data_IF_359822438930
#
_entry.id   IF_359822438930
#
_cell.length_a   1.000
_cell.length_b   1.000
_cell.length_c   1.000
_cell.angle_alpha   90.00
_cell.angle_beta   90.00
_cell.angle_gamma   90.00
#
_symmetry.space_group_name_H-M   'P 1'
#
loop_
_entity.id
_entity.type
_entity.pdbx_description
1 polymer ?
#
# COMPACT_ATOMS: atom_id res chain seq x y z
N UNK A 1 7.31 4.83 15.32
CA UNK A 1 6.68 4.17 13.69
C UNK A 1 7.96 4.38 13.39
N UNK A 2 8.38 4.96 13.20
CA UNK A 2 9.91 5.05 12.30
C UNK A 2 10.93 4.21 12.59
N UNK A 3 11.31 4.30 14.38
CA UNK A 3 12.25 3.66 14.50
C UNK A 3 11.77 1.93 14.37
N UNK A 4 10.39 1.37 14.56
CA UNK A 4 10.10 -0.01 14.35
C UNK A 4 10.74 -0.15 12.84
N UNK A 5 9.94 0.81 11.82
CA UNK A 5 10.09 0.34 10.50
C UNK A 5 12.04 0.08 10.13
N UNK A 6 12.80 0.25 11.01
CA UNK A 6 14.63 0.29 11.17
C UNK A 6 14.38 -0.98 11.80
N UNK A 7 14.06 -1.04 12.93
CA UNK A 7 14.59 -2.47 13.60
C UNK A 7 13.88 -3.53 12.92
N UNK A 8 12.88 -3.47 11.96
CA UNK A 8 12.36 -4.61 11.49
C UNK A 8 13.07 -4.95 9.94
N UNK A 9 13.08 -3.88 9.60
CA UNK A 9 13.53 -3.91 7.89
C UNK A 9 15.23 -3.40 7.99
N UNK A 10 16.34 -2.99 8.49
CA UNK A 10 17.40 -2.90 8.86
C UNK A 10 18.11 -4.35 8.90
N UNK A 11 18.35 -5.30 7.86
CA UNK A 11 18.86 -6.49 8.23
C UNK A 11 20.50 -6.32 7.77
N UNK A 12 20.64 -4.69 7.37
CA UNK A 12 22.43 -4.49 7.56
C UNK A 12 23.04 -3.85 8.99
N UNK A 13 22.42 -3.27 9.60
CA UNK A 13 22.47 -3.43 10.63
C UNK A 13 22.88 -1.53 10.76
N UNK A 14 22.91 -0.86 9.63
CA UNK A 14 23.31 0.42 9.78
C UNK A 14 22.98 1.57 10.09
N UNK A 15 21.56 0.73 10.29
CA UNK A 15 20.66 2.39 11.16
C UNK A 15 19.59 2.82 9.98
N UNK A 16 19.76 2.85 8.76
CA UNK A 16 19.35 3.06 7.62
C UNK A 16 18.68 2.07 6.50
N UNK A 17 17.31 2.38 5.69
CA UNK A 17 16.62 1.04 5.19
C UNK A 17 17.13 1.72 3.74
N UNK A 18 18.13 0.29 2.90
CA UNK A 18 18.27 0.55 1.68
C UNK A 18 17.26 -0.28 0.69
N UNK A 19 17.42 0.73 -0.61
CA UNK A 19 16.59 -0.39 -1.42
C UNK A 19 16.64 -1.68 -1.54
N UNK A 20 17.03 -2.26 -0.79
CA UNK A 20 17.08 -4.43 -0.89
C UNK A 20 16.22 -4.52 0.27
N UNK A 21 16.89 -3.65 1.22
CA UNK A 21 15.89 -3.74 2.52
C UNK A 21 14.27 -3.33 2.33
N UNK A 22 14.40 -2.30 2.18
CA UNK A 22 12.54 -1.58 1.78
C UNK A 22 11.96 -3.04 0.90
N UNK A 23 12.26 -3.25 0.04
CA UNK A 23 11.46 -4.54 -0.77
C UNK A 23 11.06 -5.18 0.15
N UNK A 24 11.47 -5.58 1.50
CA UNK A 24 10.52 -6.23 2.45
C UNK A 24 9.30 -5.72 3.22
N UNK A 25 9.18 -4.20 2.59
CA UNK A 25 8.12 -3.66 2.92
C UNK A 25 7.64 -2.31 1.79
N UNK A 26 6.54 -3.28 1.11
CA UNK A 26 5.98 -2.99 -0.20
C UNK A 26 5.51 -1.60 -0.28
N UNK A 27 4.47 -1.34 0.97
CA UNK A 27 4.18 0.26 1.08
C UNK A 27 4.69 1.74 1.17
N UNK A 28 6.11 0.67 1.65
CA UNK A 28 7.06 2.09 1.87
C UNK A 28 8.40 1.63 0.78
N UNK A 29 8.27 1.04 0.19
CA UNK A 29 9.03 0.93 -1.12
C UNK A 29 8.56 1.89 -2.10
N UNK A 30 6.92 2.01 -2.08
CA UNK A 30 5.84 2.68 -3.36
C UNK A 30 6.31 4.26 -3.18
N UNK A 31 6.71 4.50 -1.69
CA UNK A 31 7.01 5.93 -1.17
C UNK A 31 8.43 6.40 -1.32
N UNK A 32 9.30 5.68 -1.32
CA UNK A 32 10.55 5.60 -1.17
C UNK A 32 11.61 6.77 -1.71
N UNK A 33 11.10 7.05 -3.14
CA UNK A 33 11.68 8.73 -3.52
C UNK A 33 10.69 9.54 -3.20
N UNK A 34 9.85 9.55 -2.87
CA UNK A 34 9.40 10.86 -1.95
C UNK A 34 9.56 10.91 -0.32
N UNK A 35 10.40 9.91 0.54
CA UNK A 35 10.90 9.74 1.62
C UNK A 35 12.30 10.13 1.66
N UNK A 36 12.92 9.85 0.35
CA UNK A 36 14.39 9.80 0.70
C UNK A 36 14.68 11.26 -0.18
N UNK A 37 14.59 12.29 0.92
CA UNK A 37 14.64 13.87 0.92
C UNK A 37 16.42 14.52 0.69
N UNK A 38 16.94 13.54 1.19
CA UNK A 38 18.37 14.09 0.94
C UNK A 38 18.82 13.05 -0.30
N UNK A 39 18.66 12.18 -0.67
CA UNK A 39 19.00 11.70 -2.03
C UNK A 39 20.15 10.67 -1.68
N UNK A 40 20.14 9.82 -0.60
CA UNK A 40 21.44 9.37 0.01
C UNK A 40 20.87 7.64 -0.13
N UNK A 41 19.88 7.33 -1.03
CA UNK A 41 19.58 6.33 -1.58
C UNK A 41 19.17 5.37 -0.34
N UNK A 42 19.16 5.77 0.58
CA UNK A 42 18.42 5.27 1.71
C UNK A 42 16.93 5.78 2.88
N UNK A 43 16.80 5.38 3.19
CA UNK A 43 15.68 5.52 4.46
C UNK A 43 15.93 5.76 5.99
N UNK A 44 16.43 7.25 6.47
CA UNK A 44 16.70 7.16 8.21
C UNK A 44 15.35 7.18 8.39
N UNK A 45 15.50 6.65 10.14
CA UNK A 45 14.21 7.14 10.86
C UNK A 45 13.98 8.18 10.38
N UNK A 46 14.74 9.45 10.59
CA UNK A 46 14.01 10.81 10.43
C UNK A 46 13.55 11.04 9.48
N UNK A 47 13.44 10.10 8.29
CA UNK A 47 12.75 10.98 7.13
C UNK A 47 11.40 10.37 6.86
N UNK A 48 11.26 9.13 7.82
CA UNK A 48 10.25 8.00 7.94
C UNK A 48 9.50 8.73 8.99
N UNK A 49 9.91 9.21 10.09
CA UNK A 49 9.26 10.27 11.66
C UNK A 49 8.91 11.30 10.79
N UNK A 50 9.80 12.50 9.49
CA UNK A 50 8.91 13.16 8.93
C UNK A 50 7.71 13.37 8.59
N UNK A 51 7.89 11.84 8.04
CA UNK A 51 6.23 11.31 7.10
C UNK A 51 5.21 11.24 7.85
N UNK A 52 5.38 10.87 9.11
CA UNK A 52 4.38 10.82 9.69
C UNK A 52 4.35 11.37 10.58
N UNK A 53 4.85 12.63 11.02
CA UNK A 53 4.59 13.98 11.77
C UNK A 53 3.41 14.75 10.36
N UNK A 54 3.76 14.80 9.36
CA UNK A 54 3.22 15.16 8.14
C UNK A 54 1.48 15.06 8.39
N UNK A 55 1.07 13.45 8.28
CA UNK A 55 0.05 13.00 8.47
C UNK A 55 -0.67 13.76 9.65
N UNK A 56 -0.13 14.00 10.69
CA UNK A 56 -0.52 14.96 12.26
C UNK A 56 -1.14 15.73 11.77
N UNK A 57 0.20 16.74 10.96
CA UNK A 57 0.22 18.24 11.07
C UNK A 57 -1.06 18.38 9.72
N UNK A 58 -1.40 17.91 8.93
CA UNK A 58 -2.54 17.92 8.32
C UNK A 58 -3.75 17.70 9.00
N UNK A 59 -3.67 17.01 9.82
CA UNK A 59 -4.93 16.54 10.57
C UNK A 59 -6.00 15.63 9.62
N UNK A 60 -5.83 14.95 8.87
CA UNK A 60 -6.08 14.04 7.87
C UNK A 60 -6.48 12.57 8.64
N UNK A 61 -7.18 12.67 9.32
CA UNK A 61 -7.98 11.19 9.85
C UNK A 61 -7.59 10.28 8.92
N UNK A 62 -8.46 10.32 7.39
CA UNK A 62 -8.94 9.79 6.48
C UNK A 62 -8.51 10.28 5.29
N UNK A 63 -8.21 9.47 4.21
CA UNK A 63 -7.89 9.80 2.83
C UNK A 63 -8.65 8.96 1.69
N UNK A 64 -9.16 9.57 0.61
CA UNK A 64 -10.21 8.93 -0.49
C UNK A 64 -8.99 8.26 -1.04
N UNK A 65 -8.64 7.14 -1.24
CA UNK A 65 -7.84 6.00 -2.10
C UNK A 65 -8.64 5.66 -3.24
N UNK A 66 -8.35 5.66 -4.52
CA UNK A 66 -9.01 4.74 -5.65
C UNK A 66 -7.93 4.15 -6.15
N UNK A 67 -8.03 2.91 -6.36
CA UNK A 67 -7.07 2.16 -6.92
C UNK A 67 -7.63 1.19 -7.97
N UNK A 68 -6.84 1.49 -9.53
CA UNK A 68 -7.28 0.48 -10.68
C UNK A 68 -6.70 -0.87 -10.54
N UNK A 69 -7.19 -2.13 -10.34
CA UNK A 69 -6.24 -3.24 -10.71
C UNK A 69 -6.68 -3.67 -12.35
N UNK A 70 -5.73 -3.54 -12.55
CA UNK A 70 -5.70 -4.18 -14.12
C UNK A 70 -4.79 -5.99 -14.25
N UNK A 71 -4.52 -6.84 -15.58
CA UNK A 71 -4.38 -7.70 -15.58
C UNK A 71 -3.83 -7.97 -16.88
N UNK A 72 -2.90 -7.58 -17.06
CA UNK A 72 -2.25 -7.55 -18.59
C UNK A 72 -2.89 -6.78 -19.14
N UNK A 73 -2.49 -5.24 -18.76
CA UNK A 73 -3.42 -4.32 -19.39
C UNK A 73 -4.78 -3.88 -19.33
N UNK A 74 -5.88 -5.10 -19.22
CA UNK A 74 -6.91 -5.06 -18.94
C UNK A 74 -7.70 -4.87 -17.54
N UNK A 75 -8.71 -4.13 -16.92
CA UNK A 75 -9.80 -4.08 -15.97
C UNK A 75 -9.54 -5.48 -15.52
N UNK A 76 -9.85 -5.87 -14.02
CA UNK A 76 -9.99 -6.88 -13.80
C UNK A 76 -11.09 -6.68 -12.56
N UNK A 77 -12.40 -6.95 -12.82
CA UNK A 77 -13.61 -6.86 -11.75
C UNK A 77 -13.84 -8.14 -11.17
N UNK A 78 -14.45 -7.67 -9.99
CA UNK A 78 -15.04 -8.73 -8.77
C UNK A 78 -13.75 -9.19 -8.56
N UNK A 79 -12.60 -8.57 -8.09
CA UNK A 79 -11.59 -9.02 -7.35
C UNK A 79 -11.80 -8.45 -6.05
N UNK A 80 -11.27 -8.76 -5.06
CA UNK A 80 -11.05 -8.18 -3.78
C UNK A 80 -9.83 -7.57 -3.35
N UNK A 81 -9.65 -6.68 -3.17
CA UNK A 81 -8.55 -5.90 -2.51
C UNK A 81 -8.30 -5.40 -1.16
N UNK A 82 -7.51 -6.57 -0.19
CA UNK A 82 -7.05 -5.96 0.91
C UNK A 82 -5.70 -5.09 1.21
N UNK A 83 -5.84 -4.12 1.71
CA UNK A 83 -5.14 -3.32 2.03
C UNK A 83 -4.14 -3.22 3.31
N UNK A 84 -3.44 -4.45 3.90
CA UNK A 84 -2.69 -4.01 5.31
C UNK A 84 -1.99 -3.68 5.65
N UNK A 85 -1.97 -2.69 6.92
CA UNK A 85 -0.63 -1.69 7.38
C UNK A 85 0.22 -2.71 7.08
N UNK A 86 1.68 -2.05 6.59
CA UNK A 86 2.67 -2.26 7.56
C UNK A 86 3.25 -2.91 8.98
N UNK A 87 4.01 -4.10 9.09
CA UNK A 87 3.60 -4.59 9.99
C UNK A 87 4.47 -3.24 11.51
N UNK A 88 5.10 -2.71 10.92
CA UNK A 88 6.19 -1.32 11.80
C UNK A 88 5.22 -0.55 11.78
N UNK A 89 3.85 -0.11 11.51
CA UNK A 89 3.45 0.72 11.78
C UNK A 89 1.88 0.09 13.43
N UNK A 90 1.74 -1.32 13.81
CA UNK A 90 1.30 -1.82 14.42
C UNK A 90 -0.35 -1.91 14.42
N UNK A 91 -0.55 -2.13 15.73
CA UNK A 91 -1.78 -2.22 15.24
C UNK A 91 -3.08 -0.93 15.44
N UNK A 92 -2.18 0.65 15.31
CA UNK A 92 -2.59 1.57 15.69
C UNK A 92 -3.76 2.00 13.78
N UNK A 93 -3.39 1.02 12.59
CA UNK A 93 -4.24 1.29 11.98
C UNK A 93 -5.14 0.04 11.36
N UNK A 94 -5.86 -0.24 10.61
CA UNK A 94 -6.91 -0.86 10.49
C UNK A 94 -7.00 -1.38 9.24
N UNK A 95 -7.07 -2.55 8.48
CA UNK A 95 -7.00 -2.97 7.36
C UNK A 95 -8.02 -2.17 6.38
N UNK A 96 -8.12 -2.12 5.22
CA UNK A 96 -9.16 -1.15 4.18
C UNK A 96 -9.33 -2.32 3.74
N UNK A 97 -10.56 -2.56 2.61
CA UNK A 97 -11.42 -3.45 2.08
C UNK A 97 -12.16 -3.04 1.25
N UNK A 98 -12.04 -3.49 -0.53
CA UNK A 98 -13.14 -3.81 -1.32
C UNK A 98 -13.19 -4.14 -2.51
N UNK A 99 -14.01 -4.56 -3.20
CA UNK A 99 -13.91 -5.35 -4.51
C UNK A 99 -14.12 -4.41 -5.54
N UNK A 100 -13.22 -4.61 -6.81
CA UNK A 100 -13.13 -3.85 -8.12
C UNK A 100 -14.08 -4.24 -8.70
N UNK A 101 -14.89 -3.20 -9.31
CA UNK A 101 -16.23 -2.97 -10.17
C UNK A 101 -15.83 -3.06 -11.77
N UNK A 102 -16.63 -2.92 -12.82
CA UNK A 102 -16.44 -3.22 -14.11
C UNK A 102 -15.59 -2.72 -15.35
N UNK A 103 -14.91 -1.55 -14.26
CA UNK A 103 -13.84 -1.18 -15.23
C UNK A 103 -12.37 -1.16 -14.27
N UNK A 104 -11.87 -1.99 -13.44
CA UNK A 104 -11.29 -2.52 -12.09
C UNK A 104 -10.88 -1.51 -10.89
N UNK A 105 -11.68 -0.71 -11.10
CA UNK A 105 -11.53 0.17 -10.10
C UNK A 105 -12.40 -0.25 -8.63
N UNK A 106 -11.81 0.41 -7.59
CA UNK A 106 -12.22 -0.03 -6.27
C UNK A 106 -11.46 1.56 -5.29
N UNK A 107 -12.76 1.84 -4.47
CA UNK A 107 -12.12 2.93 -3.42
C UNK A 107 -12.33 2.24 -1.98
N UNK A 108 -11.63 1.42 -1.26
CA UNK A 108 -11.21 0.95 -0.38
C UNK A 108 -11.82 1.32 0.73
N UNK A 109 -12.87 0.71 1.79
CA UNK A 109 -13.27 1.36 3.18
C UNK A 109 -11.95 0.48 4.00
N UNK A 110 -11.53 1.09 5.28
CA UNK A 110 -11.52 0.86 6.17
C UNK A 110 -12.26 -0.03 7.19
N UNK A 111 -11.91 -1.25 7.95
CA UNK A 111 -12.72 -2.12 8.77
C UNK A 111 -13.71 -1.06 9.82
N UNK A 112 -14.80 -1.54 9.84
CA UNK A 112 -16.05 -0.74 10.42
C UNK A 112 -16.24 0.44 10.69
N UNK A 113 -15.74 1.14 9.18
CA UNK A 113 -16.33 2.58 8.62
C UNK A 113 -17.04 2.29 7.97
N UNK A 114 -18.09 3.50 7.74
CA UNK A 114 -19.33 2.76 6.81
C UNK A 114 -19.47 3.65 5.28
N UNK A 115 -18.06 4.32 5.26
CA UNK A 115 -17.39 5.30 4.21
C UNK A 115 -16.54 5.11 3.49
N UNK A 116 -16.50 4.85 2.14
CA UNK A 116 -14.79 4.25 1.53
C UNK A 116 -13.65 5.78 1.97
N UNK A 117 -12.68 5.75 2.81
CA UNK A 117 -11.21 5.68 2.66
C UNK A 117 -10.58 5.10 3.78
N UNK A 118 -9.14 5.64 3.95
CA UNK A 118 -8.18 4.96 4.50
C UNK A 118 -7.58 5.79 5.10
N UNK A 119 -7.55 5.50 6.50
CA UNK A 119 -5.90 6.03 7.28
C UNK A 119 -4.83 6.05 6.61
N UNK A 120 -3.94 7.47 6.56
CA UNK A 120 -3.12 8.05 6.45
C UNK A 120 -1.64 6.51 6.60
N UNK A 121 -1.13 6.00 6.01
CA UNK A 121 0.04 5.43 6.38
C UNK A 121 0.36 4.14 4.95
N UNK A 122 1.25 2.81 5.17
CA UNK A 122 1.92 2.60 4.25
C UNK A 122 1.54 1.08 4.33
N UNK A 123 0.90 0.36 2.96
CA UNK A 123 0.48 -0.84 2.93
C UNK A 123 0.59 -1.98 2.22
N UNK A 124 0.77 -2.82 2.49
CA UNK A 124 0.49 -4.06 1.86
C UNK A 124 -0.76 -4.41 1.12
N UNK A 125 -0.31 -4.62 -0.22
CA UNK A 125 -1.66 -4.96 -1.25
C UNK A 125 -1.96 -6.43 -1.66
N UNK A 126 -3.37 -7.17 -1.13
CA UNK A 126 -3.18 -8.54 -1.53
C UNK A 126 -4.36 -8.24 -2.20
N UNK A 127 -4.62 -9.20 -2.96
CA UNK A 127 -6.02 -9.47 -4.02
C UNK A 127 -6.12 -11.09 -3.82
N UNK A 128 -7.26 -11.08 -3.75
CA UNK A 128 -8.48 -12.40 -3.49
C UNK A 128 -8.94 -12.70 -4.75
N UNK A 129 -9.34 -13.40 -5.40
CA UNK A 129 -10.52 -13.33 -6.69
C UNK A 129 -11.89 -13.17 -6.32
N UNK A 130 -12.67 -13.76 -4.71
CA UNK A 130 -13.35 -12.85 -3.95
C UNK A 130 -13.52 -13.02 -2.72
N UNK A 131 -14.10 -13.10 -2.09
CA UNK A 131 -14.27 -12.82 -0.09
C UNK A 131 -14.44 -13.97 0.19
N UNK A 132 -14.67 -14.93 -0.83
CA UNK A 132 -14.63 -16.27 0.03
C UNK A 132 -12.75 -17.06 -0.45
N UNK A 133 -12.47 -16.42 -0.92
CA UNK A 133 -11.16 -17.10 -1.26
C UNK A 133 -10.10 -17.21 -0.10
N UNK A 134 -9.52 -18.31 0.43
CA UNK A 134 -8.68 -18.30 1.28
C UNK A 134 -7.29 -17.89 1.39
N UNK A 135 -7.07 -17.66 0.13
CA UNK A 135 -5.26 -17.25 -0.77
C UNK A 135 -5.22 -16.10 -1.29
N UNK A 136 -4.48 -15.44 -0.98
CA UNK A 136 -4.15 -14.10 -1.75
C UNK A 136 -3.66 -14.72 -3.33
N UNK A 137 -4.44 -13.62 -4.19
CA UNK A 137 -3.56 -14.27 -5.50
C UNK A 137 -2.09 -14.12 -5.61
N UNK A 138 -1.41 -15.27 -6.45
CA UNK A 138 0.18 -15.07 -6.55
C UNK A 138 0.81 -14.17 -7.51
N UNK A 139 1.12 -12.82 -7.10
CA UNK A 139 1.87 -11.66 -7.73
C UNK A 139 3.35 -11.75 -7.53
N UNK A 140 3.87 -11.88 -8.54
CA UNK A 140 5.49 -12.07 -9.19
C UNK A 140 6.22 -10.95 -8.54
N UNK A 141 5.44 -9.56 -8.00
CA UNK A 141 6.07 -8.74 -7.14
C UNK A 141 5.02 -8.19 -6.31
N UNK A 142 5.91 -8.11 -4.59
CA UNK A 142 5.06 -7.23 -3.89
C UNK A 142 4.22 -6.46 -4.25
N UNK A 143 3.19 -6.01 -4.01
CA UNK A 143 2.38 -4.96 -4.46
C UNK A 143 2.13 -3.93 -2.76
N UNK A 144 2.13 -2.82 -3.08
CA UNK A 144 2.29 -1.99 -1.96
C UNK A 144 1.33 -0.25 -2.32
N UNK A 145 1.44 0.24 -1.16
CA UNK A 145 0.69 1.34 -1.69
C UNK A 145 1.32 2.51 -0.49
N UNK A 146 1.48 3.79 -0.43
CA UNK A 146 1.40 4.67 0.24
C UNK A 146 -0.20 5.27 0.22
N UNK A 147 -1.18 5.43 1.16
CA UNK A 147 -2.21 6.32 1.16
C UNK A 147 -1.75 7.57 2.01
N UNK A 148 -1.37 8.53 1.54
CA UNK A 148 -1.59 10.20 1.91
C UNK A 148 -2.24 11.07 1.09
N UNK A 149 -2.34 12.20 2.11
CA UNK A 149 -3.24 13.50 1.06
C UNK A 149 -2.55 13.82 0.40
N UNK A 150 -1.56 13.49 0.29
CA UNK A 150 0.06 14.41 -0.48
C UNK A 150 0.33 13.35 -1.28
N UNK A 151 0.26 12.11 -1.35
CA UNK A 151 0.71 11.20 -2.68
C UNK A 151 0.36 11.93 -3.88
N UNK A 152 1.34 12.03 -5.44
CA UNK A 152 1.66 13.32 -5.72
C UNK A 152 0.59 13.24 -7.19
N UNK A 153 -0.36 13.08 -6.62
CA UNK A 153 -1.76 12.72 -7.84
C UNK A 153 -3.13 13.13 -7.33
N UNK A 154 -3.66 14.35 -8.00
CA UNK A 154 -4.62 14.65 -7.24
C UNK A 154 -5.69 13.86 -8.21
N UNK A 155 -6.21 13.11 -7.18
CA UNK A 155 -7.97 12.10 -7.50
C UNK A 155 -7.83 11.09 -7.88
N UNK A 156 -6.98 10.05 -8.72
CA UNK A 156 -6.86 8.93 -9.65
C UNK A 156 -4.87 8.37 -9.34
N UNK A 157 -5.43 7.75 -8.15
CA UNK A 157 -3.91 6.28 -7.80
C UNK A 157 -4.61 5.40 -8.77
N UNK A 158 -3.67 5.45 -9.67
CA UNK A 158 -3.91 3.95 -10.49
C UNK A 158 -2.66 3.10 -10.58
N UNK A 159 -2.74 2.03 -9.42
CA UNK A 159 -2.19 0.81 -9.22
C UNK A 159 -1.99 -0.09 -10.04
N UNK A 160 -1.07 -0.13 -11.50
CA UNK A 160 -1.19 -0.63 -12.44
C UNK A 160 -0.36 -1.61 -12.35
N UNK A 161 -1.33 -2.81 -11.88
CA UNK A 161 -1.00 -4.40 -11.21
C UNK A 161 -0.76 -5.39 -12.74
N UNK A 162 1.08 -5.32 -13.00
CA UNK A 162 1.16 -6.08 -14.10
C UNK A 162 1.36 -7.36 -13.52
N UNK A 163 0.06 -8.07 -13.68
CA UNK A 163 0.29 -9.18 -13.26
C UNK A 163 0.76 -10.49 -14.87
N UNK A 164 1.68 -11.56 -14.58
CA UNK A 164 1.99 -12.12 -16.00
C UNK A 164 1.31 -13.38 -15.35
N UNK A 165 0.56 -13.76 -14.21
CA UNK A 165 -0.20 -15.10 -14.59
C UNK A 165 -1.45 -15.59 -15.39
N UNK A 166 -2.07 -16.94 -15.14
CA UNK A 166 -3.06 -16.97 -15.99
C UNK A 166 -4.48 -16.11 -15.38
N UNK A 167 -5.55 -15.90 -16.02
CA UNK A 167 -6.73 -15.16 -15.68
C UNK A 167 -7.47 -16.25 -14.43
N UNK A 168 -7.68 -16.29 -13.69
CA UNK A 168 -8.33 -17.33 -13.11
C UNK A 168 -9.93 -17.87 -13.64
N UNK A 169 -9.87 -18.61 -13.18
CA UNK A 169 -11.23 -19.65 -14.39
C UNK A 169 -12.88 -18.72 -13.53
N UNK A 170 -12.47 -18.10 -12.62
CA UNK A 170 -14.21 -17.67 -11.95
C UNK A 170 -13.65 -16.20 -12.63
N UNK A 171 -12.82 -15.66 -12.65
CA UNK A 171 -13.11 -14.58 -13.07
C UNK A 171 -12.95 -14.21 -14.89
N UNK A 172 -12.88 -15.26 -15.51
CA UNK A 172 -13.03 -15.28 -17.38
C UNK A 172 -14.02 -14.46 -17.56
#
# INVERSE_FOLDING_TARGET
MAQAAITQLDASGDSVIDRKEVAASPGLLDAFETLDADGSDSLSAAEIEERFKLYDKLKTAFVKTTIQVKLNGRPLNGVLVKLIPEDFQGDALSPAVGTTNQVGQVSPRTEGKSFPAMQPGFYRVELYEDEAASKPIEVKTPLGLESSPQSRRDRNLLIVLNYEGKRPQSLR
#
